data_IF_727549226522
#
_entry.id   IF_727549226522
#
_cell.length_a   1.000
_cell.length_b   1.000
_cell.length_c   1.000
_cell.angle_alpha   90.00
_cell.angle_beta   90.00
_cell.angle_gamma   90.00
#
_symmetry.space_group_name_H-M   'P 1'
#
loop_
_entity.id
_entity.type
_entity.pdbx_description
1 polymer ?
2 non-polymer ?
3 non-polymer ?
4 water ?
#
# COMPACT_ATOMS: atom_id res chain seq x y z
N UNK A 2 -0.49 -14.70 -7.29
CA UNK A 2 -1.22 -13.45 -7.57
C UNK A 2 -0.37 -12.43 -8.26
N UNK A 3 -0.90 -11.93 -9.34
CA UNK A 3 -0.25 -10.91 -10.13
C UNK A 3 -1.02 -9.68 -9.70
N UNK A 4 -0.29 -8.68 -9.22
CA UNK A 4 -0.90 -7.44 -8.76
C UNK A 4 -1.02 -6.38 -9.84
N UNK A 5 -2.08 -5.55 -9.82
CA UNK A 5 -2.13 -4.46 -10.82
C UNK A 5 -1.05 -3.38 -10.55
N UNK A 6 -0.56 -2.80 -11.60
CA UNK A 6 0.56 -1.91 -11.55
C UNK A 6 0.10 -0.52 -11.79
N UNK A 7 0.49 0.39 -10.93
CA UNK A 7 0.20 1.78 -11.14
C UNK A 7 1.06 2.41 -12.32
N UNK A 8 0.42 3.32 -13.06
CA UNK A 8 1.02 4.01 -14.17
C UNK A 8 1.33 5.44 -13.86
N UNK A 9 2.29 5.98 -14.61
CA UNK A 9 2.69 7.39 -14.54
C UNK A 9 1.49 8.29 -14.60
N UNK A 10 1.38 9.25 -13.70
CA UNK A 10 0.14 10.07 -13.62
C UNK A 10 -0.59 9.83 -12.30
N UNK A 11 -0.52 8.59 -11.78
CA UNK A 11 -1.10 8.24 -10.48
C UNK A 11 -0.16 8.72 -9.35
N UNK A 12 -0.75 9.39 -8.36
CA UNK A 12 -0.04 9.99 -7.26
C UNK A 12 0.66 8.99 -6.35
N UNK A 13 0.16 7.77 -6.24
CA UNK A 13 0.83 6.75 -5.40
C UNK A 13 2.35 6.70 -5.72
N UNK A 14 2.70 6.90 -7.00
CA UNK A 14 4.08 6.80 -7.45
C UNK A 14 4.96 8.00 -7.06
N UNK A 15 4.35 9.08 -6.61
CA UNK A 15 5.07 10.30 -6.26
C UNK A 15 5.29 10.39 -4.75
N UNK A 16 4.84 9.46 -3.96
CA UNK A 16 4.97 9.60 -2.51
C UNK A 16 6.33 9.13 -2.08
N UNK A 17 6.69 9.45 -0.85
CA UNK A 17 7.87 8.83 -0.18
C UNK A 17 7.31 7.61 0.57
N UNK A 18 7.69 6.41 0.18
CA UNK A 18 7.18 5.18 0.83
C UNK A 18 7.64 5.07 2.31
N UNK A 19 6.78 4.50 3.15
CA UNK A 19 7.03 4.40 4.54
C UNK A 19 7.87 3.11 4.89
N UNK A 20 8.76 3.19 5.90
CA UNK A 20 9.60 2.02 6.20
C UNK A 20 8.75 0.86 6.73
N UNK A 21 9.19 -0.35 6.49
CA UNK A 21 8.56 -1.54 7.00
C UNK A 21 8.94 -1.56 8.47
N UNK A 22 7.99 -1.87 9.37
CA UNK A 22 8.24 -1.96 10.79
C UNK A 22 8.84 -3.29 11.19
N UNK A 23 9.40 -3.32 12.41
CA UNK A 23 9.88 -4.57 13.04
C UNK A 23 8.85 -5.71 13.11
N UNK A 24 7.58 -5.38 13.33
CA UNK A 24 6.52 -6.39 13.49
C UNK A 24 6.27 -7.16 12.21
N UNK A 25 6.51 -6.53 11.05
CA UNK A 25 6.27 -7.14 9.75
C UNK A 25 7.41 -8.09 9.38
N UNK A 26 8.58 -7.92 9.95
CA UNK A 26 9.68 -8.79 9.58
C UNK A 26 9.37 -10.23 9.95
N UNK A 27 9.75 -11.15 9.09
CA UNK A 27 9.48 -12.57 9.29
C UNK A 27 8.00 -12.89 9.60
N UNK A 28 7.06 -12.20 8.95
CA UNK A 28 5.64 -12.47 9.13
C UNK A 28 5.10 -13.05 7.82
N UNK A 29 4.00 -13.79 7.91
CA UNK A 29 3.35 -14.34 6.73
C UNK A 29 2.89 -13.18 5.77
N UNK A 30 2.49 -12.04 6.35
CA UNK A 30 2.13 -10.81 5.61
C UNK A 30 3.24 -10.37 4.65
N UNK A 31 4.44 -10.20 5.20
CA UNK A 31 5.59 -9.72 4.42
C UNK A 31 6.00 -10.70 3.36
N UNK A 32 6.08 -11.97 3.70
CA UNK A 32 6.42 -13.01 2.71
C UNK A 32 5.43 -13.03 1.56
N UNK A 33 4.15 -12.85 1.88
CA UNK A 33 3.10 -12.83 0.89
C UNK A 33 3.18 -11.59 -0.02
N UNK A 34 3.45 -10.41 0.57
CA UNK A 34 3.72 -9.23 -0.23
C UNK A 34 4.89 -9.46 -1.21
N UNK A 35 5.99 -10.02 -0.73
CA UNK A 35 7.18 -10.19 -1.56
C UNK A 35 6.90 -11.19 -2.68
N UNK A 36 6.22 -12.29 -2.33
CA UNK A 36 5.80 -13.29 -3.35
C UNK A 36 4.94 -12.69 -4.45
N UNK A 37 3.94 -11.93 -4.06
CA UNK A 37 3.11 -11.22 -5.02
C UNK A 37 3.87 -10.18 -5.85
N UNK A 38 4.76 -9.40 -5.23
CA UNK A 38 5.63 -8.50 -6.05
C UNK A 38 6.46 -9.29 -7.04
N UNK A 39 7.03 -10.39 -6.56
CA UNK A 39 7.91 -11.23 -7.38
C UNK A 39 7.17 -11.82 -8.60
N UNK A 40 6.01 -12.39 -8.35
CA UNK A 40 5.16 -12.87 -9.42
C UNK A 40 4.74 -11.76 -10.39
N UNK A 41 4.39 -10.59 -9.89
CA UNK A 41 4.05 -9.49 -10.77
C UNK A 41 5.21 -9.12 -11.68
N UNK A 42 6.41 -9.00 -11.11
CA UNK A 42 7.63 -8.64 -11.86
C UNK A 42 7.89 -9.63 -12.99
N UNK A 43 7.84 -10.92 -12.66
CA UNK A 43 7.91 -11.98 -13.69
C UNK A 43 6.86 -11.92 -14.82
N UNK A 44 5.60 -11.70 -14.50
CA UNK A 44 4.54 -11.66 -15.51
C UNK A 44 4.68 -10.46 -16.45
N UNK A 45 5.23 -9.37 -15.95
CA UNK A 45 5.49 -8.18 -16.75
C UNK A 45 6.90 -8.13 -17.36
N UNK A 46 7.65 -9.23 -17.31
CA UNK A 46 9.05 -9.35 -17.77
C UNK A 46 10.01 -8.28 -17.20
N UNK A 47 9.92 -7.97 -15.90
CA UNK A 47 10.82 -7.00 -15.29
C UNK A 47 12.02 -7.65 -14.62
N UNK A 48 13.04 -6.84 -14.33
CA UNK A 48 14.23 -7.26 -13.57
C UNK A 48 14.31 -6.55 -12.20
N UNK A 49 13.28 -5.80 -11.89
CA UNK A 49 13.06 -5.28 -10.59
C UNK A 49 11.63 -4.85 -10.39
N UNK A 50 11.32 -4.47 -9.15
CA UNK A 50 10.04 -3.89 -8.87
C UNK A 50 10.09 -3.30 -7.47
N UNK A 51 9.25 -2.31 -7.24
CA UNK A 51 9.20 -1.61 -5.95
C UNK A 51 7.73 -1.62 -5.55
N UNK A 52 7.49 -1.69 -4.25
CA UNK A 52 6.12 -1.84 -3.72
C UNK A 52 5.14 -0.75 -4.12
N UNK A 53 5.59 0.52 -4.16
CA UNK A 53 4.68 1.58 -4.66
C UNK A 53 4.00 1.33 -6.01
N UNK A 54 4.69 0.57 -6.86
CA UNK A 54 4.19 0.23 -8.18
C UNK A 54 3.05 -0.72 -8.10
N UNK A 55 2.87 -1.42 -6.97
CA UNK A 55 1.69 -2.27 -6.82
C UNK A 55 0.72 -1.73 -5.75
N UNK A 56 0.72 -0.40 -5.59
CA UNK A 56 -0.13 0.33 -4.66
C UNK A 56 0.18 0.12 -3.18
N UNK A 57 1.35 -0.37 -2.85
CA UNK A 57 1.80 -0.60 -1.46
C UNK A 57 2.89 0.45 -1.18
N UNK A 58 2.59 1.44 -0.34
CA UNK A 58 3.53 2.55 -0.06
C UNK A 58 4.49 2.17 1.10
N UNK A 59 5.31 1.18 0.82
CA UNK A 59 6.25 0.60 1.77
C UNK A 59 7.58 0.41 1.07
N UNK A 60 8.65 0.46 1.87
CA UNK A 60 10.02 0.43 1.35
C UNK A 60 10.49 -1.00 1.22
N UNK A 61 9.96 -1.65 0.20
CA UNK A 61 10.36 -2.97 -0.21
C UNK A 61 10.65 -2.93 -1.71
N UNK A 62 11.79 -3.47 -2.15
CA UNK A 62 12.11 -3.63 -3.59
C UNK A 62 12.64 -5.03 -3.90
N UNK A 63 12.52 -5.46 -5.14
CA UNK A 63 13.20 -6.63 -5.66
C UNK A 63 14.14 -6.21 -6.80
N UNK A 64 15.33 -6.83 -6.80
CA UNK A 64 16.36 -6.67 -7.84
C UNK A 64 16.64 -8.08 -8.38
N UNK A 65 16.41 -8.27 -9.67
CA UNK A 65 16.41 -9.62 -10.30
C UNK A 65 16.96 -9.59 -11.71
N UNK A 66 18.20 -9.13 -11.86
CA UNK A 66 18.87 -9.11 -13.17
C UNK A 66 18.84 -10.47 -13.87
N UNK A 67 18.54 -10.48 -15.17
CA UNK A 67 18.76 -11.65 -16.01
C UNK A 67 18.95 -11.13 -17.46
N UNK A 68 19.69 -11.85 -18.32
CA UNK A 68 19.77 -11.55 -19.77
C UNK A 68 18.42 -11.23 -20.49
N UNK A 69 18.39 -10.12 -21.24
CA UNK A 69 17.26 -9.58 -22.04
C UNK A 69 16.00 -9.21 -21.29
N UNK A 75 23.46 -9.13 -19.83
CA UNK A 75 23.05 -8.86 -18.45
C UNK A 75 23.31 -10.08 -17.55
N UNK A 76 23.90 -9.85 -16.34
CA UNK A 76 24.16 -10.96 -15.39
C UNK A 76 22.90 -11.66 -14.92
N UNK A 77 22.95 -12.98 -14.76
CA UNK A 77 21.84 -13.68 -14.14
C UNK A 77 22.14 -13.73 -12.67
N UNK A 78 21.16 -13.34 -11.88
CA UNK A 78 21.32 -13.33 -10.44
C UNK A 78 20.08 -13.98 -9.85
N UNK A 79 20.12 -14.29 -8.59
CA UNK A 79 18.93 -14.73 -7.91
C UNK A 79 18.20 -13.46 -7.50
N UNK A 80 16.87 -13.49 -7.48
CA UNK A 80 16.08 -12.32 -7.06
C UNK A 80 16.39 -12.01 -5.64
N UNK A 81 16.80 -10.77 -5.35
CA UNK A 81 17.02 -10.39 -3.97
C UNK A 81 15.89 -9.45 -3.51
N UNK A 82 15.20 -9.78 -2.43
CA UNK A 82 14.25 -8.88 -1.78
C UNK A 82 14.94 -8.03 -0.71
N UNK A 83 14.81 -6.71 -0.81
CA UNK A 83 15.44 -5.78 0.11
C UNK A 83 14.36 -5.03 0.86
N UNK A 84 14.36 -5.12 2.18
CA UNK A 84 13.51 -4.27 3.00
C UNK A 84 14.23 -3.02 3.57
N UNK A 85 13.57 -1.86 3.55
CA UNK A 85 14.19 -0.57 3.94
C UNK A 85 15.59 -0.38 3.38
N UNK A 86 15.80 -0.56 2.08
CA UNK A 86 17.15 -0.37 1.53
C UNK A 86 17.61 1.05 1.66
N UNK A 87 18.91 1.27 1.76
CA UNK A 87 19.48 2.63 1.84
C UNK A 87 20.77 2.58 1.07
N UNK A 88 20.97 3.49 0.13
CA UNK A 88 22.22 3.54 -0.59
C UNK A 88 23.20 4.34 0.27
N UNK A 89 24.21 3.69 0.82
CA UNK A 89 25.19 4.36 1.68
C UNK A 89 26.18 5.19 0.86
N UNK A 90 26.48 4.77 -0.35
CA UNK A 90 27.44 5.47 -1.20
C UNK A 90 27.17 5.26 -2.71
N UNK A 91 27.33 6.33 -3.48
CA UNK A 91 27.27 6.32 -4.93
C UNK A 91 28.69 6.62 -5.40
N UNK A 92 29.25 5.85 -6.33
CA UNK A 92 30.55 6.18 -6.92
C UNK A 92 30.39 7.49 -7.70
N UNK A 93 31.46 8.28 -7.87
CA UNK A 93 31.37 9.43 -8.82
C UNK A 93 31.51 8.93 -10.26
N UNK A 94 32.01 7.73 -10.49
CA UNK A 94 32.04 7.13 -11.83
C UNK A 94 30.59 6.86 -12.27
N UNK A 95 30.19 7.38 -13.43
CA UNK A 95 28.82 7.26 -13.95
C UNK A 95 28.80 6.26 -15.08
N UNK A 96 27.62 5.75 -15.41
CA UNK A 96 27.47 4.84 -16.55
C UNK A 96 26.06 5.01 -17.07
N UNK A 97 25.90 5.05 -18.38
CA UNK A 97 24.61 5.29 -19.00
C UNK A 97 24.03 3.96 -19.51
N UNK A 98 22.73 3.74 -19.34
CA UNK A 98 22.09 2.50 -19.77
C UNK A 98 20.63 2.70 -20.13
N UNK A 99 20.09 1.78 -20.90
CA UNK A 99 18.70 1.83 -21.39
C UNK A 99 17.89 1.31 -20.22
N UNK A 100 16.92 2.08 -19.81
CA UNK A 100 16.00 1.64 -18.75
C UNK A 100 14.60 1.67 -19.32
N UNK A 101 13.72 0.92 -18.71
CA UNK A 101 12.26 0.97 -18.93
C UNK A 101 11.68 0.93 -17.56
N UNK A 102 10.35 0.99 -17.46
CA UNK A 102 9.69 0.93 -16.20
C UNK A 102 8.32 0.33 -16.44
N UNK A 103 7.90 -0.59 -15.58
CA UNK A 103 6.53 -1.12 -15.57
C UNK A 103 5.47 -0.06 -15.45
N UNK A 104 5.80 1.09 -14.85
CA UNK A 104 4.86 2.20 -14.68
C UNK A 104 4.83 3.22 -15.80
N UNK A 105 5.78 3.14 -16.75
CA UNK A 105 5.82 4.01 -17.97
C UNK A 105 5.89 3.09 -19.23
N UNK A 106 4.81 2.39 -19.59
CA UNK A 106 4.99 1.25 -20.49
C UNK A 106 5.29 1.55 -21.99
N UNK A 108 7.49 4.39 -23.02
CA UNK A 108 8.82 4.97 -23.16
C UNK A 108 9.92 4.17 -22.47
N UNK A 109 11.00 3.91 -23.20
CA UNK A 109 12.28 3.57 -22.66
C UNK A 109 13.18 4.78 -22.79
N UNK A 110 14.33 4.72 -22.15
CA UNK A 110 15.24 5.85 -22.15
C UNK A 110 16.64 5.48 -21.76
N UNK A 111 17.59 6.38 -22.06
CA UNK A 111 19.00 6.23 -21.72
C UNK A 111 19.20 7.08 -20.46
N UNK A 112 19.62 6.48 -19.36
CA UNK A 112 19.71 7.21 -18.10
C UNK A 112 21.12 7.07 -17.49
N UNK A 113 21.67 8.17 -16.99
CA UNK A 113 22.96 8.14 -16.32
C UNK A 113 22.83 7.65 -14.84
N UNK A 114 23.60 6.65 -14.42
CA UNK A 114 23.55 6.12 -13.04
C UNK A 114 24.97 6.02 -12.48
N UNK A 115 25.09 5.96 -11.16
CA UNK A 115 26.39 5.65 -10.58
C UNK A 115 26.77 4.25 -10.99
N UNK A 116 28.01 4.07 -11.45
CA UNK A 116 28.44 2.75 -11.89
C UNK A 116 28.43 1.73 -10.73
N UNK A 117 28.70 2.17 -9.50
CA UNK A 117 28.73 1.34 -8.30
C UNK A 117 27.88 1.95 -7.18
N UNK A 118 27.20 1.11 -6.40
CA UNK A 118 26.51 1.54 -5.17
C UNK A 118 26.74 0.54 -4.01
N UNK A 119 26.80 1.09 -2.82
CA UNK A 119 26.93 0.36 -1.58
C UNK A 119 25.59 0.54 -0.87
N UNK A 120 24.95 -0.58 -0.56
CA UNK A 120 23.57 -0.62 -0.14
C UNK A 120 23.43 -1.46 1.12
N UNK A 121 22.68 -0.89 2.06
CA UNK A 121 22.27 -1.54 3.28
C UNK A 121 20.78 -1.87 3.20
N UNK A 122 20.42 -3.05 3.65
CA UNK A 122 19.04 -3.41 3.68
C UNK A 122 18.83 -4.50 4.69
N UNK A 123 17.55 -4.70 4.96
CA UNK A 123 17.07 -5.84 5.77
C UNK A 123 16.55 -6.97 4.91
N UNK A 124 16.81 -8.20 5.30
CA UNK A 124 16.19 -9.36 4.58
C UNK A 124 14.76 -9.47 5.09
N UNK A 125 14.01 -10.35 4.44
CA UNK A 125 12.65 -10.66 4.87
C UNK A 125 12.60 -11.18 6.28
N UNK A 126 13.66 -11.88 6.70
CA UNK A 126 13.77 -12.42 8.05
C UNK A 126 14.23 -11.40 9.06
N UNK A 127 14.65 -10.22 8.65
CA UNK A 127 15.12 -9.21 9.59
C UNK A 127 16.62 -9.07 9.78
N UNK A 128 17.42 -9.92 9.14
CA UNK A 128 18.89 -9.74 9.07
C UNK A 128 19.32 -8.49 8.35
N UNK A 129 20.17 -7.71 9.00
CA UNK A 129 20.73 -6.52 8.42
C UNK A 129 22.00 -6.90 7.65
N UNK A 130 22.06 -6.42 6.42
CA UNK A 130 23.02 -6.84 5.42
C UNK A 130 23.50 -5.59 4.64
N UNK A 131 24.70 -5.70 4.07
CA UNK A 131 25.34 -4.59 3.35
C UNK A 131 26.04 -5.17 2.16
N UNK A 132 25.90 -4.56 1.01
CA UNK A 132 26.56 -5.11 -0.17
C UNK A 132 26.84 -4.04 -1.16
N UNK A 133 27.75 -4.33 -2.08
CA UNK A 133 28.00 -3.40 -3.18
C UNK A 133 27.49 -3.99 -4.49
N UNK A 134 26.94 -3.13 -5.33
CA UNK A 134 26.50 -3.54 -6.66
C UNK A 134 27.25 -2.78 -7.71
N UNK A 135 27.56 -3.44 -8.82
CA UNK A 135 28.23 -2.80 -9.95
C UNK A 135 27.31 -2.88 -11.22
N UNK A 136 27.47 -1.96 -12.17
CA UNK A 136 26.85 -2.11 -13.48
C UNK A 136 25.30 -2.15 -13.48
N UNK A 137 24.75 -3.09 -14.24
CA UNK A 137 23.31 -3.15 -14.48
C UNK A 137 22.51 -3.40 -13.17
N UNK A 138 22.97 -4.30 -12.29
CA UNK A 138 22.27 -4.49 -11.03
C UNK A 138 22.29 -3.21 -10.18
N UNK A 139 23.34 -2.42 -10.34
CA UNK A 139 23.44 -1.18 -9.64
C UNK A 139 22.45 -0.15 -10.20
N UNK A 140 22.26 -0.14 -11.52
CA UNK A 140 21.18 0.66 -12.09
C UNK A 140 19.82 0.23 -11.59
N UNK A 141 19.57 -1.06 -11.51
CA UNK A 141 18.28 -1.53 -11.09
C UNK A 141 18.02 -1.06 -9.67
N UNK A 142 19.02 -1.18 -8.79
CA UNK A 142 18.90 -0.71 -7.40
C UNK A 142 18.56 0.78 -7.33
N UNK A 143 19.26 1.56 -8.11
CA UNK A 143 19.04 3.01 -8.11
C UNK A 143 17.64 3.35 -8.62
N UNK A 144 17.18 2.57 -9.61
CA UNK A 144 15.82 2.81 -10.17
C UNK A 144 14.72 2.54 -9.14
N UNK A 145 14.91 1.45 -8.41
CA UNK A 145 13.89 1.02 -7.47
C UNK A 145 13.90 1.88 -6.24
N UNK A 146 15.07 2.34 -5.79
CA UNK A 146 15.12 3.22 -4.64
C UNK A 146 14.50 4.52 -5.06
N UNK A 147 14.78 4.97 -6.28
CA UNK A 147 14.04 6.14 -6.74
C UNK A 147 12.49 5.99 -6.64
N UNK A 148 11.93 4.84 -7.03
CA UNK A 148 10.49 4.60 -6.84
C UNK A 148 10.04 4.84 -5.37
N UNK A 149 10.88 4.45 -4.42
CA UNK A 149 10.60 4.61 -2.98
C UNK A 149 10.58 6.06 -2.53
N UNK A 150 11.19 6.95 -3.31
CA UNK A 150 11.32 8.37 -3.02
C UNK A 150 10.51 9.17 -4.04
N UNK A 151 9.55 8.52 -4.70
CA UNK A 151 8.62 9.17 -5.59
C UNK A 151 9.18 9.69 -6.90
N UNK A 152 10.23 9.06 -7.44
CA UNK A 152 10.91 9.51 -8.66
C UNK A 152 10.82 8.44 -9.73
N UNK A 153 10.39 8.86 -10.91
CA UNK A 153 10.40 8.03 -12.14
C UNK A 153 11.62 8.37 -13.02
N UNK A 154 12.10 7.38 -13.73
CA UNK A 154 13.34 7.51 -14.52
C UNK A 154 13.25 8.64 -15.54
N UNK A 155 12.06 8.91 -16.11
CA UNK A 155 11.89 10.05 -17.05
C UNK A 155 12.24 11.42 -16.46
N UNK A 156 12.14 11.57 -15.13
CA UNK A 156 12.56 12.78 -14.46
C UNK A 156 14.08 12.88 -14.32
N UNK A 157 14.82 11.79 -14.55
CA UNK A 157 16.27 11.90 -14.63
C UNK A 157 16.83 12.14 -16.05
N UNK A 158 16.01 12.41 -17.06
CA UNK A 158 16.51 12.59 -18.45
C UNK A 158 16.53 14.07 -18.86
N UNK B 1 -0.59 -12.70 14.53
CA UNK B 1 -1.00 -11.59 13.61
C UNK B 1 -0.10 -10.37 13.70
N UNK B 2 0.06 -9.65 12.60
CA UNK B 2 0.87 -8.47 12.59
C UNK B 2 0.07 -7.20 12.87
N UNK B 3 0.65 -6.36 13.69
CA UNK B 3 0.15 -5.04 13.94
C UNK B 3 1.03 -4.11 13.11
N UNK B 4 0.39 -3.30 12.26
CA UNK B 4 1.02 -2.54 11.22
C UNK B 4 1.13 -1.07 11.62
N UNK B 5 2.12 -0.35 11.08
CA UNK B 5 2.19 1.08 11.43
C UNK B 5 1.07 1.86 10.69
N UNK B 6 0.60 2.95 11.31
CA UNK B 6 -0.56 3.64 10.85
C UNK B 6 -0.16 5.02 10.36
N UNK B 7 -0.59 5.41 9.18
CA UNK B 7 -0.31 6.77 8.66
C UNK B 7 -1.11 7.85 9.40
N UNK B 8 -0.52 9.05 9.53
CA UNK B 8 -1.10 10.19 10.26
C UNK B 8 -1.36 11.37 9.35
N UNK B 9 -2.27 12.21 9.77
CA UNK B 9 -2.58 13.41 9.01
C UNK B 9 -1.31 14.16 8.63
N UNK B 10 -1.23 14.63 7.40
CA UNK B 10 -0.01 15.17 6.85
C UNK B 10 0.69 14.22 5.94
N UNK B 11 0.37 12.90 5.99
CA UNK B 11 0.99 11.96 5.07
C UNK B 11 0.08 11.84 3.86
N UNK B 12 0.64 11.99 2.66
CA UNK B 12 -0.19 12.11 1.50
C UNK B 12 -0.84 10.79 1.01
N UNK B 13 -0.42 9.65 1.57
CA UNK B 13 -1.09 8.37 1.26
C UNK B 13 -2.57 8.44 1.58
N UNK B 14 -2.91 9.19 2.65
CA UNK B 14 -4.31 9.45 3.03
C UNK B 14 -5.17 10.30 2.10
N UNK B 15 -4.54 10.94 1.13
CA UNK B 15 -5.21 11.89 0.29
C UNK B 15 -5.44 11.34 -1.09
N UNK B 16 -5.05 10.10 -1.39
CA UNK B 16 -5.30 9.51 -2.71
C UNK B 16 -6.65 8.80 -2.78
N UNK B 17 -7.08 8.50 -3.99
CA UNK B 17 -8.17 7.56 -4.19
C UNK B 17 -7.54 6.18 -4.27
N UNK B 18 -7.92 5.33 -3.37
CA UNK B 18 -7.35 3.98 -3.36
C UNK B 18 -7.85 3.19 -4.56
N UNK B 19 -6.98 2.36 -5.08
CA UNK B 19 -7.24 1.50 -6.27
C UNK B 19 -8.14 0.30 -5.90
N UNK B 20 -9.08 -0.08 -6.78
CA UNK B 20 -9.88 -1.26 -6.50
C UNK B 20 -9.08 -2.55 -6.49
N UNK B 21 -9.51 -3.49 -5.66
CA UNK B 21 -8.94 -4.85 -5.64
C UNK B 21 -9.33 -5.51 -6.97
N UNK B 22 -8.35 -6.07 -7.68
CA UNK B 22 -8.61 -6.66 -8.97
C UNK B 22 -9.14 -8.07 -8.75
N UNK B 23 -9.63 -8.61 -9.82
CA UNK B 23 -10.23 -9.92 -9.86
C UNK B 23 -9.29 -11.06 -9.41
N UNK B 24 -8.06 -11.05 -9.92
CA UNK B 24 -7.08 -12.05 -9.52
C UNK B 24 -6.72 -12.09 -8.02
N UNK B 25 -6.95 -10.98 -7.32
CA UNK B 25 -6.67 -10.86 -5.89
C UNK B 25 -7.80 -11.41 -5.03
N UNK B 26 -9.01 -11.57 -5.55
CA UNK B 26 -10.09 -12.13 -4.79
C UNK B 26 -9.79 -13.58 -4.45
N UNK B 27 -10.09 -13.97 -3.21
CA UNK B 27 -9.90 -15.32 -2.69
C UNK B 27 -8.41 -15.71 -2.71
N UNK B 28 -7.52 -14.74 -2.55
CA UNK B 28 -6.08 -15.02 -2.53
C UNK B 28 -5.54 -14.93 -1.11
N UNK B 29 -4.45 -15.68 -0.81
CA UNK B 29 -3.81 -15.60 0.50
C UNK B 29 -3.25 -14.17 0.70
N UNK B 30 -2.80 -13.51 -0.37
CA UNK B 30 -2.45 -12.08 -0.30
C UNK B 30 -3.59 -11.23 0.37
N UNK B 31 -4.81 -11.32 -0.15
CA UNK B 31 -5.91 -10.58 0.40
C UNK B 31 -6.33 -10.98 1.82
N UNK B 32 -6.36 -12.29 2.10
CA UNK B 32 -6.64 -12.75 3.49
C UNK B 32 -5.61 -12.24 4.46
N UNK B 33 -4.34 -12.30 4.10
CA UNK B 33 -3.28 -11.77 4.97
C UNK B 33 -3.41 -10.26 5.21
N UNK B 34 -3.67 -9.50 4.16
CA UNK B 34 -3.89 -8.04 4.26
C UNK B 34 -5.01 -7.78 5.26
N UNK B 35 -6.12 -8.50 5.13
CA UNK B 35 -7.27 -8.23 5.97
C UNK B 35 -7.01 -8.58 7.44
N UNK B 36 -6.32 -9.68 7.66
CA UNK B 36 -5.90 -10.12 9.00
C UNK B 36 -4.96 -9.13 9.72
N UNK B 37 -4.00 -8.59 8.99
CA UNK B 37 -3.13 -7.53 9.50
C UNK B 37 -3.88 -6.23 9.80
N UNK B 38 -4.78 -5.81 8.90
CA UNK B 38 -5.69 -4.68 9.20
C UNK B 38 -6.53 -4.89 10.44
N UNK B 39 -7.12 -6.09 10.55
CA UNK B 39 -7.96 -6.44 11.65
C UNK B 39 -7.20 -6.40 12.98
N UNK B 40 -6.04 -7.04 13.02
CA UNK B 40 -5.19 -7.04 14.18
C UNK B 40 -4.77 -5.60 14.55
N UNK B 41 -4.48 -4.77 13.56
CA UNK B 41 -4.06 -3.41 13.81
C UNK B 41 -5.18 -2.59 14.38
N UNK B 42 -6.35 -2.72 13.78
CA UNK B 42 -7.57 -2.09 14.36
C UNK B 42 -7.83 -2.48 15.84
N UNK B 43 -7.76 -3.78 16.16
CA UNK B 43 -7.96 -4.21 17.55
C UNK B 43 -6.91 -3.63 18.49
N UNK B 44 -5.65 -3.65 18.06
CA UNK B 44 -4.57 -3.16 18.89
C UNK B 44 -4.63 -1.66 19.12
N UNK B 45 -5.17 -0.89 18.18
CA UNK B 45 -5.41 0.54 18.38
C UNK B 45 -6.80 0.88 19.01
N UNK B 46 -7.60 -0.09 19.45
CA UNK B 46 -9.02 0.09 19.82
C UNK B 46 -9.87 0.92 18.84
N UNK B 47 -9.70 0.71 17.54
CA UNK B 47 -10.59 1.30 16.55
C UNK B 47 -11.82 0.46 16.34
N UNK B 48 -12.86 1.07 15.80
CA UNK B 48 -14.12 0.40 15.46
C UNK B 48 -14.27 0.27 13.91
N UNK B 49 -13.20 0.59 13.19
CA UNK B 49 -13.13 0.50 11.75
C UNK B 49 -11.72 0.81 11.31
N UNK B 50 -11.39 0.41 10.10
CA UNK B 50 -10.10 0.70 9.55
C UNK B 50 -10.18 0.62 8.04
N UNK B 51 -9.33 1.39 7.39
CA UNK B 51 -9.18 1.39 5.91
C UNK B 51 -7.74 1.15 5.50
N UNK B 52 -7.57 0.41 4.41
CA UNK B 52 -6.22 0.02 3.97
C UNK B 52 -5.23 1.16 3.84
N UNK B 53 -5.69 2.29 3.30
CA UNK B 53 -4.76 3.41 3.20
C UNK B 53 -4.11 3.85 4.51
N UNK B 54 -4.82 3.65 5.62
CA UNK B 54 -4.32 4.00 6.92
C UNK B 54 -3.16 3.12 7.35
N UNK B 55 -2.97 1.99 6.68
CA UNK B 55 -1.78 1.19 6.81
C UNK B 55 -0.93 1.21 5.60
N UNK B 56 -0.96 2.34 4.87
CA UNK B 56 -0.09 2.54 3.69
C UNK B 56 -0.42 1.65 2.50
N UNK B 57 -1.63 1.16 2.43
CA UNK B 57 -1.99 0.22 1.33
C UNK B 57 -3.13 0.87 0.59
N UNK B 58 -2.87 1.26 -0.64
CA UNK B 58 -3.79 2.15 -1.37
C UNK B 58 -4.73 1.28 -2.15
N UNK B 59 -5.52 0.49 -1.42
CA UNK B 59 -6.43 -0.48 -1.98
C UNK B 59 -7.80 -0.34 -1.31
N UNK B 60 -8.87 -0.67 -2.02
CA UNK B 60 -10.19 -0.45 -1.50
C UNK B 60 -10.67 -1.64 -0.59
N UNK B 61 -10.11 -1.71 0.62
CA UNK B 61 -10.47 -2.70 1.62
C UNK B 61 -10.71 -1.95 2.94
N UNK B 62 -11.88 -2.10 3.49
CA UNK B 62 -12.22 -1.59 4.84
C UNK B 62 -12.76 -2.67 5.73
N UNK B 63 -12.74 -2.36 7.04
CA UNK B 63 -13.36 -3.16 8.06
C UNK B 63 -14.25 -2.29 8.91
N UNK B 64 -15.45 -2.76 9.12
CA UNK B 64 -16.44 -2.09 10.00
C UNK B 64 -16.74 -2.99 11.20
N UNK B 65 -16.50 -2.48 12.42
CA UNK B 65 -16.46 -3.36 13.62
C UNK B 65 -16.90 -2.64 14.86
N UNK B 66 -18.12 -2.14 14.85
CA UNK B 66 -18.64 -1.45 16.04
C UNK B 66 -18.66 -2.36 17.27
N UNK B 67 -18.14 -1.82 18.39
CA UNK B 67 -17.90 -2.52 19.69
C UNK B 67 -17.78 -1.44 20.78
N UNK B 68 -18.19 -1.74 22.04
CA UNK B 68 -17.81 -0.88 23.16
C UNK B 68 -16.45 -1.29 23.66
N UNK B 75 -20.95 2.29 22.56
CA UNK B 75 -21.02 1.80 21.16
C UNK B 75 -21.68 0.43 21.00
N UNK B 76 -22.70 0.29 20.08
CA UNK B 76 -23.35 -1.04 19.83
C UNK B 76 -22.36 -2.03 19.25
N UNK B 77 -22.70 -3.30 19.35
CA UNK B 77 -21.76 -4.34 19.07
C UNK B 77 -22.21 -5.15 17.89
N UNK B 78 -21.32 -5.33 16.91
CA UNK B 78 -21.66 -6.12 15.70
C UNK B 78 -20.53 -7.08 15.47
N UNK B 79 -20.78 -8.13 14.72
CA UNK B 79 -19.69 -8.90 14.11
C UNK B 79 -18.92 -8.05 13.09
N UNK B 80 -17.61 -8.15 13.10
CA UNK B 80 -16.77 -7.38 12.22
C UNK B 80 -17.03 -7.81 10.78
N UNK B 81 -17.08 -6.82 9.90
CA UNK B 81 -17.27 -7.12 8.49
C UNK B 81 -16.13 -6.50 7.65
N UNK B 82 -15.46 -7.33 6.88
CA UNK B 82 -14.49 -6.90 5.93
C UNK B 82 -15.18 -6.62 4.59
N UNK B 83 -14.91 -5.46 3.99
CA UNK B 83 -15.52 -5.07 2.73
C UNK B 83 -14.51 -4.74 1.68
N UNK B 84 -14.59 -5.45 0.57
CA UNK B 84 -13.71 -5.25 -0.58
C UNK B 84 -14.49 -4.50 -1.66
N UNK B 85 -13.84 -3.48 -2.25
CA UNK B 85 -14.51 -2.55 -3.17
C UNK B 85 -15.90 -2.10 -2.77
N UNK B 86 -16.04 -1.55 -1.58
CA UNK B 86 -17.38 -1.19 -1.16
C UNK B 86 -17.94 0.01 -1.97
N UNK B 87 -19.24 0.02 -2.26
CA UNK B 87 -19.89 1.16 -2.95
C UNK B 87 -21.16 1.52 -2.15
N UNK B 88 -21.30 2.76 -1.76
CA UNK B 88 -22.52 3.18 -1.09
C UNK B 88 -23.52 3.48 -2.23
N UNK B 89 -24.56 2.68 -2.35
CA UNK B 89 -25.55 2.86 -3.38
C UNK B 89 -26.62 3.87 -3.03
N UNK B 90 -26.78 4.18 -1.75
CA UNK B 90 -27.78 5.08 -1.34
C UNK B 90 -27.42 5.65 0.03
N UNK B 91 -27.48 6.97 0.16
CA UNK B 91 -27.39 7.62 1.46
C UNK B 91 -28.77 8.08 1.86
N UNK B 92 -29.20 7.90 3.11
CA UNK B 92 -30.52 8.43 3.53
C UNK B 92 -30.50 9.96 3.54
N UNK B 93 -31.64 10.63 3.44
CA UNK B 93 -31.63 12.09 3.59
C UNK B 93 -31.64 12.43 5.06
N UNK B 94 -32.09 11.49 5.92
CA UNK B 94 -32.05 11.69 7.37
C UNK B 94 -30.55 11.70 7.74
N UNK B 95 -30.23 12.63 8.63
CA UNK B 95 -28.88 12.96 9.07
C UNK B 95 -28.71 12.64 10.55
N UNK B 96 -27.54 12.16 10.98
CA UNK B 96 -27.24 12.13 12.42
C UNK B 96 -25.85 12.77 12.65
N UNK B 97 -25.71 13.50 13.75
CA UNK B 97 -24.48 14.16 14.16
C UNK B 97 -23.97 13.34 15.34
N UNK B 98 -22.65 13.25 15.43
CA UNK B 98 -21.99 12.50 16.48
C UNK B 98 -20.48 12.71 16.45
N UNK B 99 -19.87 12.42 17.60
CA UNK B 99 -18.46 12.63 17.76
C UNK B 99 -17.70 11.52 17.03
N UNK B 100 -16.72 11.94 16.24
CA UNK B 100 -15.87 11.00 15.57
C UNK B 100 -14.43 11.31 15.89
N UNK B 101 -13.62 10.29 15.69
CA UNK B 101 -12.19 10.35 15.89
C UNK B 101 -11.61 9.61 14.71
N UNK B 102 -10.30 9.48 14.72
CA UNK B 102 -9.61 8.83 13.66
C UNK B 102 -8.24 8.37 14.19
N UNK B 103 -7.94 7.10 13.96
CA UNK B 103 -6.59 6.56 14.19
C UNK B 103 -5.54 7.39 13.47
N UNK B 104 -5.92 8.04 12.35
CA UNK B 104 -4.98 8.83 11.61
C UNK B 104 -4.90 10.28 12.09
N UNK B 105 -5.73 10.65 13.08
CA UNK B 105 -5.75 12.01 13.59
C UNK B 105 -5.78 11.99 15.12
N UNK B 106 -4.64 11.64 15.73
CA UNK B 106 -4.51 11.54 17.19
C UNK B 106 -4.89 12.82 17.92
N UNK B 107 -5.65 12.63 19.01
CA UNK B 107 -6.25 13.73 19.77
C UNK B 107 -6.71 14.88 18.86
N UNK B 108 -7.80 14.59 18.18
CA UNK B 108 -8.59 15.58 17.53
C UNK B 108 -9.91 14.86 17.39
N UNK B 109 -10.95 15.45 17.94
CA UNK B 109 -12.28 14.93 17.83
C UNK B 109 -13.12 16.04 17.22
N UNK B 110 -14.24 15.66 16.67
CA UNK B 110 -15.20 16.64 16.21
C UNK B 110 -16.52 15.99 15.90
N UNK B 111 -17.46 16.85 15.49
CA UNK B 111 -18.81 16.43 15.16
C UNK B 111 -19.02 16.46 13.68
N UNK B 112 -19.50 15.36 13.14
CA UNK B 112 -19.67 15.25 11.69
C UNK B 112 -21.13 14.84 11.48
N UNK B 113 -21.79 15.52 10.55
CA UNK B 113 -23.11 15.15 10.08
C UNK B 113 -22.92 13.99 9.08
N UNK B 114 -23.58 12.88 9.34
CA UNK B 114 -23.54 11.70 8.49
C UNK B 114 -24.96 11.30 8.20
N UNK B 115 -25.14 10.56 7.12
CA UNK B 115 -26.41 9.91 6.82
C UNK B 115 -26.70 8.88 7.90
N UNK B 116 -27.95 8.84 8.34
CA UNK B 116 -28.36 7.91 9.37
C UNK B 116 -28.43 6.45 8.86
N UNK B 117 -28.75 6.24 7.60
CA UNK B 117 -28.73 4.92 6.95
C UNK B 117 -28.00 5.02 5.60
N UNK B 118 -27.22 4.00 5.32
CA UNK B 118 -26.60 3.77 4.02
C UNK B 118 -26.88 2.34 3.58
N UNK B 119 -27.07 2.16 2.28
CA UNK B 119 -27.09 0.87 1.69
C UNK B 119 -25.77 0.67 0.94
N UNK B 120 -25.08 -0.41 1.24
CA UNK B 120 -23.72 -0.64 0.74
C UNK B 120 -23.60 -1.97 0.00
N UNK B 121 -22.96 -1.95 -1.12
CA UNK B 121 -22.71 -3.15 -1.90
C UNK B 121 -21.20 -3.38 -1.85
N UNK B 122 -20.77 -4.59 -1.56
CA UNK B 122 -19.35 -4.88 -1.52
C UNK B 122 -19.07 -6.34 -1.81
N UNK B 123 -17.80 -6.67 -2.01
CA UNK B 123 -17.34 -8.03 -2.13
C UNK B 123 -16.74 -8.58 -0.81
N UNK B 124 -17.04 -9.83 -0.45
CA UNK B 124 -16.30 -10.48 0.61
C UNK B 124 -14.86 -10.73 0.09
N UNK B 125 -14.00 -11.15 1.00
CA UNK B 125 -12.63 -11.60 0.67
C UNK B 125 -12.57 -12.75 -0.35
N UNK B 126 -13.60 -13.57 -0.39
CA UNK B 126 -13.76 -14.66 -1.42
C UNK B 126 -14.13 -14.12 -2.77
N UNK B 127 -14.76 -12.94 -2.76
CA UNK B 127 -15.28 -12.33 -3.95
C UNK B 127 -16.78 -12.42 -4.11
N UNK B 128 -17.56 -12.75 -3.08
CA UNK B 128 -19.03 -12.77 -3.24
C UNK B 128 -19.60 -11.38 -3.05
N UNK B 129 -20.55 -11.00 -3.91
CA UNK B 129 -21.26 -9.73 -3.74
C UNK B 129 -22.37 -9.78 -2.70
N UNK B 130 -22.43 -8.77 -1.83
CA UNK B 130 -23.39 -8.67 -0.72
C UNK B 130 -23.83 -7.18 -0.71
N UNK B 131 -25.06 -6.97 -0.29
CA UNK B 131 -25.63 -5.65 -0.14
C UNK B 131 -26.24 -5.67 1.28
N UNK B 132 -25.96 -4.64 2.04
CA UNK B 132 -26.34 -4.58 3.40
C UNK B 132 -26.76 -3.13 3.69
N UNK B 133 -27.84 -2.94 4.44
CA UNK B 133 -28.19 -1.63 4.97
C UNK B 133 -27.64 -1.46 6.40
N UNK B 134 -27.00 -0.30 6.64
CA UNK B 134 -26.47 0.07 7.96
C UNK B 134 -27.22 1.27 8.51
N UNK B 135 -27.40 1.31 9.84
CA UNK B 135 -28.11 2.37 10.55
C UNK B 135 -27.20 2.93 11.62
N UNK B 136 -27.40 4.20 11.99
CA UNK B 136 -26.77 4.71 13.19
C UNK B 136 -25.25 4.68 13.18
N UNK B 137 -24.65 4.28 14.30
CA UNK B 137 -23.21 4.32 14.45
C UNK B 137 -22.43 3.49 13.39
N UNK B 138 -22.81 2.21 13.17
CA UNK B 138 -22.22 1.43 12.07
C UNK B 138 -22.25 2.17 10.70
N UNK B 139 -23.34 2.89 10.42
CA UNK B 139 -23.45 3.70 9.21
C UNK B 139 -22.39 4.79 9.13
N UNK B 140 -22.12 5.47 10.25
CA UNK B 140 -21.09 6.50 10.37
C UNK B 140 -19.72 5.89 10.15
N UNK B 141 -19.50 4.70 10.67
CA UNK B 141 -18.25 4.06 10.46
C UNK B 141 -18.07 3.75 8.97
N UNK B 142 -19.09 3.17 8.33
CA UNK B 142 -18.94 2.86 6.93
C UNK B 142 -18.57 4.16 6.13
N UNK B 143 -19.27 5.24 6.43
CA UNK B 143 -19.07 6.51 5.71
C UNK B 143 -17.69 7.10 5.88
N UNK B 144 -17.18 6.99 7.10
CA UNK B 144 -15.83 7.45 7.45
C UNK B 144 -14.76 6.63 6.72
N UNK B 145 -14.93 5.30 6.71
CA UNK B 145 -13.94 4.44 6.06
C UNK B 145 -13.96 4.56 4.53
N UNK B 146 -15.16 4.59 3.93
CA UNK B 146 -15.27 4.90 2.47
C UNK B 146 -14.61 6.29 2.19
N UNK B 147 -14.83 7.28 3.06
CA UNK B 147 -14.07 8.53 2.97
C UNK B 147 -12.55 8.35 2.94
N UNK B 148 -12.00 7.53 3.80
CA UNK B 148 -10.59 7.20 3.67
C UNK B 148 -10.18 6.66 2.28
N UNK B 149 -11.01 5.79 1.67
CA UNK B 149 -10.67 5.21 0.34
C UNK B 149 -10.70 6.25 -0.75
N UNK B 150 -11.42 7.35 -0.49
CA UNK B 150 -11.45 8.48 -1.38
C UNK B 150 -10.62 9.70 -1.07
N UNK B 151 -9.73 9.61 -0.10
CA UNK B 151 -8.80 10.67 0.13
C UNK B 151 -9.34 11.74 1.02
N UNK B 152 -10.36 11.42 1.84
CA UNK B 152 -11.01 12.41 2.72
C UNK B 152 -10.89 12.02 4.19
N UNK B 153 -10.37 12.98 4.99
CA UNK B 153 -10.37 12.87 6.47
C UNK B 153 -11.58 13.57 7.02
N UNK B 154 -11.99 13.13 8.20
CA UNK B 154 -13.19 13.61 8.84
C UNK B 154 -13.10 15.10 9.14
N UNK B 155 -11.89 15.58 9.46
CA UNK B 155 -11.69 17.01 9.80
C UNK B 155 -12.16 17.91 8.69
N UNK B 156 -12.17 17.41 7.46
CA UNK B 156 -12.68 18.15 6.30
C UNK B 156 -14.19 18.19 6.23
N UNK B 157 -14.90 17.50 7.12
CA UNK B 157 -16.37 17.56 7.16
C UNK B 157 -16.92 18.13 8.48
N UNK B 158 -16.11 18.82 9.27
CA UNK B 158 -16.56 19.34 10.56
C UNK B 158 -17.45 20.56 10.39
X LIG C 1 10.19 1.53 -12.64
X LIG D 1 10.84 -5.31 -18.86
X LIG D 1 11.60 -4.33 -18.87
X LIG D 1 13.12 -4.42 -19.07
X LIG D 1 13.90 -3.29 -19.44
X LIG D 1 15.29 -3.39 -19.60
X LIG D 1 15.92 -4.61 -19.41
X LIG D 1 15.19 -5.74 -19.04
X LIG D 1 13.80 -5.65 -18.87
X LIG D 1 10.90 -3.02 -18.67
X LIG D 1 11.18 -2.29 -17.08
X LIG D 1 11.93 -2.98 -15.74
X LIG D 1 12.28 -4.15 -15.63
X LIG D 1 12.15 -2.04 -14.58
X LIG D 1 11.04 -2.40 -13.60
X LIG D 1 10.50 -1.34 -12.66
X LIG D 1 9.95 -0.31 -13.21
X LIG D 1 11.35 -0.93 -11.82
X LIG D 1 9.60 -1.90 -11.90
X LIG D 1 13.49 -2.21 -13.86
X LIG D 1 14.70 -1.67 -14.62
X LIG D 1 15.00 -2.06 -15.95
X LIG D 1 16.16 -1.57 -16.57
X LIG D 1 17.00 -0.71 -15.85
X LIG D 1 16.72 -0.32 -14.54
X LIG D 1 15.56 -0.82 -13.93
X LIG E 1 -10.20 7.43 10.22
X LIG F 1 -11.40 3.89 18.87
X LIG F 1 -11.76 4.95 18.39
X LIG F 1 -13.21 5.43 18.68
X LIG F 1 -14.15 4.54 19.23
X LIG F 1 -15.45 4.97 19.52
X LIG F 1 -15.83 6.28 19.26
X LIG F 1 -14.93 7.19 18.72
X LIG F 1 -13.61 6.77 18.43
X LIG F 1 -10.66 5.67 17.60
X LIG F 1 -11.09 6.14 15.95
X LIG F 1 -11.98 5.05 15.04
X LIG F 1 -12.36 4.01 15.58
X LIG F 1 -12.21 5.36 13.58
X LIG F 1 -11.11 4.60 12.82
X LIG F 1 -10.37 5.06 11.54
X LIG F 1 -9.43 4.19 11.69
X LIG F 1 -11.19 4.81 10.60
X LIG F 1 -9.97 6.30 11.66
X LIG F 1 -13.56 4.89 13.03
X LIG F 1 -14.75 5.78 13.37
X LIG F 1 -15.01 6.29 14.63
X LIG F 1 -16.13 7.08 14.88
X LIG F 1 -17.03 7.37 13.86
X LIG F 1 -16.80 6.87 12.60
X LIG F 1 -15.66 6.08 12.36
#
# INVERSE_FOLDING_TARGET
SVVLPVAKRGEDILKLIAAPVSANELNSNWLYQLADAMHATMLERNGVGIAAPQVYISKRVIIVASRPNPRYPDAPEMNAVVMVNPEILEFSSEMCLGEEGCLSVPDERGQVERAEMVKVKYLTLQGEMVETVFQGFPARIVQHEVDHLNGILFVERIS
SVVLPVAKRGEDILKLIAAPVSANELNSNWLYQLADAMHATMLERNGVGIAAPQVYISKRVIIVASRPNPRYPDAPEMNAVVMVNPEILEFSSEMCLGEEGCLSVPDERGQVERAEMVKVKYLTLQGEMVETVFQGFPARIVQHEVDHLNGILFVERIS
ZN ZN
K3U O C C13 C14 C15 C16 C17 C18 C1 S C2 O1 C3 C11 C12 F1 F F2 C4 C5 C6 C7 C8 C9 C10
ZN ZN
K3U O C C13 C14 C15 C16 C17 C18 C1 S C2 O1 C3 C11 C12 F1 F F2 C4 C5 C6 C7 C8 C9 C10
#
